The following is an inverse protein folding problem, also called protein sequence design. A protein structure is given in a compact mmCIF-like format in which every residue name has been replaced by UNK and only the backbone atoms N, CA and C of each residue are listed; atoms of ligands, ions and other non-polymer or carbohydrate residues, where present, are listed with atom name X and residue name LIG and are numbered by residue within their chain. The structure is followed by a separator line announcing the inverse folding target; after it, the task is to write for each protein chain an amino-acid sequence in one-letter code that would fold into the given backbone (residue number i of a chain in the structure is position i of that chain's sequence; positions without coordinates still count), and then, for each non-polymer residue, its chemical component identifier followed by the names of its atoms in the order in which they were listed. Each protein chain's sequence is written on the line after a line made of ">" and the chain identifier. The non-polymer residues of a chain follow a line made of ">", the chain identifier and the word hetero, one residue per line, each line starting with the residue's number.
data_IF_654713919328
#
_entry.id   IF_654713919328
#
_cell.length_a   1.000
_cell.length_b   1.000
_cell.length_c   1.000
_cell.angle_alpha   90.00
_cell.angle_beta   90.00
_cell.angle_gamma   90.00
#
_symmetry.space_group_name_H-M   'P 1'
#
loop_
_entity.id
_entity.type
_entity.pdbx_description
1 polymer ?
#
# COMPACT_ATOMS: atom_id res chain seq x y z
N UNK A 1 -16.11 -2.01 2.96
CA UNK A 1 -15.45 -2.18 1.74
C UNK A 1 -13.84 -2.58 1.71
N UNK A 2 -13.48 -3.81 0.90
CA UNK A 2 -11.87 -4.01 0.70
C UNK A 2 -11.55 -3.13 -0.16
N UNK A 3 -10.05 -3.15 0.13
CA UNK A 3 -8.94 -2.76 0.01
C UNK A 3 -9.17 -2.42 -1.88
N UNK A 4 -9.44 -3.29 -2.39
CA UNK A 4 -9.45 -4.02 -3.99
C UNK A 4 -10.96 -3.13 -4.34
N UNK A 5 -11.81 -2.96 -3.82
CA UNK A 5 -13.04 -2.16 -4.43
C UNK A 5 -12.48 -0.53 -3.98
N UNK A 6 -11.67 -0.13 -2.80
CA UNK A 6 -11.48 1.18 -2.87
C UNK A 6 -10.43 1.57 -4.05
N UNK A 7 -9.72 0.50 -4.61
CA UNK A 7 -8.28 0.86 -5.86
C UNK A 7 -9.31 1.31 -6.75
N UNK A 8 -10.35 0.13 -7.03
CA UNK A 8 -11.28 0.10 -8.41
C UNK A 8 -11.61 1.99 -8.34
N UNK A 9 -12.82 2.36 -7.23
CA UNK A 9 -13.18 3.37 -7.01
C UNK A 9 -12.49 4.53 -7.31
N UNK A 10 -10.80 4.53 -6.83
CA UNK A 10 -10.29 5.79 -6.88
C UNK A 10 -9.36 5.66 -8.50
N UNK A 11 -9.46 4.78 -9.20
CA UNK A 11 -9.24 4.29 -10.54
C UNK A 11 -10.34 5.13 -11.22
N UNK A 12 -11.41 4.77 -11.44
CA UNK A 12 -12.56 5.18 -12.16
C UNK A 12 -12.69 6.88 -11.74
N UNK A 13 -12.69 7.53 -10.44
CA UNK A 13 -12.31 8.62 -10.09
C UNK A 13 -11.57 9.62 -10.92
N UNK A 14 -10.51 8.92 -10.87
CA UNK A 14 -9.23 9.37 -11.69
C UNK A 14 -9.30 9.35 -13.01
N UNK A 15 -10.19 8.17 -13.66
CA UNK A 15 -10.28 8.18 -14.82
C UNK A 15 -11.31 9.32 -15.71
N UNK A 16 -12.49 9.52 -14.75
CA UNK A 16 -13.21 10.78 -14.88
C UNK A 16 -12.95 11.79 -15.27
N UNK A 17 -12.18 12.02 -14.33
CA UNK A 17 -10.81 13.51 -14.26
C UNK A 17 -10.28 13.83 -15.80
N UNK A 18 -9.36 12.41 -16.22
CA UNK A 18 -9.00 12.92 -17.06
C UNK A 18 -9.29 12.30 -18.28
N UNK A 19 -10.79 12.04 -18.18
CA UNK A 19 -11.57 11.89 -19.47
C UNK A 19 -11.24 10.35 -20.49
N UNK A 20 -10.65 9.32 -18.98
CA UNK A 20 -10.51 8.36 -19.93
C UNK A 20 -11.40 7.39 -19.90
N UNK A 21 -12.21 7.47 -21.02
CA UNK A 21 -13.79 6.94 -20.80
C UNK A 21 -13.64 5.47 -21.58
N UNK A 22 -12.92 5.01 -21.66
CA UNK A 22 -12.57 2.92 -21.60
C UNK A 22 -11.19 2.28 -21.23
N UNK A 23 -11.95 0.89 -20.69
CA UNK A 23 -10.77 0.01 -20.33
C UNK A 23 -9.40 0.66 -20.95
N UNK A 24 -9.31 0.20 -22.19
CA UNK A 24 -8.32 0.54 -22.89
C UNK A 24 -7.41 1.21 -22.40
N UNK A 25 -7.94 2.73 -22.77
CA UNK A 25 -7.50 4.15 -22.50
C UNK A 25 -7.26 4.00 -20.94
N UNK A 26 -7.66 3.53 -20.22
CA UNK A 26 -7.42 3.72 -18.67
C UNK A 26 -6.00 2.82 -18.54
N UNK A 27 -6.38 1.62 -18.81
CA UNK A 27 -5.03 0.51 -18.89
C UNK A 27 -3.56 1.13 -19.75
N UNK A 28 -4.17 1.81 -20.73
CA UNK A 28 -2.73 2.25 -21.20
C UNK A 28 -2.09 3.22 -20.83
N UNK A 29 -3.11 4.43 -19.59
CA UNK A 29 -2.35 5.19 -18.97
C UNK A 29 -1.86 4.52 -18.25
N UNK A 30 -2.13 3.84 -17.20
CA UNK A 30 -1.73 3.34 -16.30
C UNK A 30 -0.85 2.37 -16.19
N UNK A 31 -0.13 2.29 -17.42
CA UNK A 31 0.58 1.02 -17.80
C UNK A 31 0.32 -0.40 -17.81
N UNK A 32 -0.65 -0.85 -17.43
CA UNK A 32 -1.34 -2.50 -17.77
C UNK A 32 -2.16 -3.14 -18.92
N UNK A 33 -2.81 -4.35 -18.25
CA UNK A 33 -3.19 -4.86 -19.61
C UNK A 33 -4.68 -4.37 -19.50
N UNK A 34 -5.49 -4.61 -20.54
CA UNK A 34 -7.33 -4.38 -20.22
C UNK A 34 -7.69 -5.65 -19.33
N UNK A 35 -7.20 -6.96 -19.74
CA UNK A 35 -7.80 -7.89 -18.94
C UNK A 35 -7.12 -7.85 -17.43
N UNK A 36 -6.27 -7.05 -16.98
CA UNK A 36 -5.69 -6.89 -15.74
C UNK A 36 -6.82 -6.00 -15.04
N UNK A 37 -7.11 -4.91 -15.40
CA UNK A 37 -7.92 -3.99 -15.09
C UNK A 37 -8.89 -4.47 -14.80
N UNK A 38 -9.86 -5.31 -15.32
CA UNK A 38 -11.41 -6.17 -15.84
C UNK A 38 -10.83 -7.10 -14.73
N UNK A 39 -9.92 -8.04 -14.67
CA UNK A 39 -9.57 -8.94 -13.61
C UNK A 39 -9.86 -8.53 -12.17
N UNK A 40 -9.48 -7.31 -11.66
CA UNK A 40 -9.57 -6.59 -10.55
C UNK A 40 -10.67 -5.76 -10.27
N UNK A 41 -11.07 -5.78 -11.63
CA UNK A 41 -13.09 -5.06 -11.26
C UNK A 41 -13.88 -6.64 -10.86
N UNK A 42 -13.56 -7.18 -11.86
CA UNK A 42 -14.28 -8.57 -11.60
C UNK A 42 -13.94 -9.56 -9.84
N UNK A 43 -12.76 -8.74 -9.49
CA UNK A 43 -12.11 -9.71 -7.83
C UNK A 43 -11.68 -10.68 -8.48
N UNK A 44 -11.42 -11.04 -9.28
CA UNK A 44 -10.92 -12.25 -10.34
C UNK A 44 -9.37 -12.47 -9.75
N UNK A 45 -8.91 -11.53 -10.13
CA UNK A 45 -7.12 -11.29 -9.37
C UNK A 45 -7.08 -9.97 -8.46
N UNK A 46 -6.25 -9.73 -7.81
CA UNK A 46 -5.89 -8.76 -6.84
C UNK A 46 -4.32 -8.41 -7.49
N UNK A 47 -4.56 -6.96 -7.36
CA UNK A 47 -3.11 -6.37 -7.62
C UNK A 47 -2.23 -6.46 -6.77
N UNK A 48 -0.65 -6.52 -7.05
CA UNK A 48 0.39 -6.71 -6.10
C UNK A 48 0.63 -5.33 -5.69
N UNK A 49 1.43 -5.38 -4.10
CA UNK A 49 1.59 -4.00 -4.05
C UNK A 49 3.09 -3.53 -4.87
N UNK A 50 3.65 -4.23 -5.31
CA UNK A 50 4.27 -3.19 -6.41
C UNK A 50 3.85 -2.91 -7.79
N UNK A 51 2.53 -3.68 -8.26
CA UNK A 51 1.86 -3.03 -8.83
C UNK A 51 1.35 -1.81 -8.79
N UNK A 52 0.89 -1.64 -7.47
CA UNK A 52 -0.27 -0.84 -6.50
C UNK A 52 1.07 0.71 -6.90
N UNK A 53 2.30 0.38 -6.52
CA UNK A 53 3.45 1.33 -6.27
C UNK A 53 3.55 1.86 -7.86
N UNK A 54 3.96 1.15 -8.84
CA UNK A 54 3.71 1.51 -9.94
C UNK A 54 2.48 2.09 -10.72
N UNK A 55 1.54 2.31 -10.61
CA UNK A 55 0.15 3.00 -10.41
C UNK A 55 0.17 4.03 -9.80
N UNK A 56 0.47 4.09 -8.59
CA UNK A 56 0.99 5.14 -7.87
C UNK A 56 1.54 6.42 -8.56
N UNK A 57 3.09 5.79 -8.97
CA UNK A 57 3.74 6.47 -9.86
C UNK A 57 3.23 7.40 -10.64
N UNK A 58 2.89 6.33 -11.73
CA UNK A 58 2.34 6.80 -12.93
C UNK A 58 1.34 7.84 -12.91
N UNK A 59 0.44 8.13 -11.65
CA UNK A 59 -0.55 8.85 -11.35
C UNK A 59 -0.13 9.82 -10.62
N UNK A 60 0.96 9.65 -9.68
CA UNK A 60 1.78 11.08 -9.24
C UNK A 60 1.22 10.53 -7.68
N UNK A 61 0.51 10.26 -7.20
CA UNK A 61 -0.06 10.01 -5.71
C UNK A 61 0.83 8.98 -4.90
N UNK A 62 0.56 9.57 -3.53
CA UNK A 62 0.81 8.18 -2.69
C UNK A 62 0.21 6.41 -3.03
N UNK A 63 1.02 5.89 -2.34
CA UNK A 63 0.16 4.31 -2.67
C UNK A 63 -1.06 3.95 -2.20
N UNK A 64 -0.73 4.32 -0.44
CA UNK A 64 -1.74 4.18 0.28
C UNK A 64 -2.96 5.25 0.01
N UNK A 65 -3.27 6.11 -0.76
CA UNK A 65 -4.15 6.90 -1.61
C UNK A 65 -4.73 6.01 -2.09
N UNK A 66 -4.34 5.35 -2.97
CA UNK A 66 -5.17 4.48 -4.10
C UNK A 66 -5.88 3.76 -3.29
N UNK A 67 -5.77 3.37 -2.13
CA UNK A 67 -6.58 2.14 -1.29
C UNK A 67 -7.14 3.20 0.12
N UNK A 68 -7.12 4.31 -0.03
CA UNK A 68 -7.72 5.09 0.81
C UNK A 68 -9.02 5.30 0.39
N UNK A 69 -10.13 5.21 1.26
CA UNK A 69 -11.56 5.46 0.74
C UNK A 69 -11.14 7.18 0.54
N UNK A 70 -12.11 7.84 -0.32
CA UNK A 70 -11.16 9.06 -0.96
C UNK A 70 -10.41 9.90 -0.78
N UNK A 71 -9.29 8.67 -1.35
CA UNK A 71 -7.61 9.25 -1.24
C UNK A 71 -7.21 10.06 -1.70
N UNK A 72 -6.13 11.22 -1.31
CA UNK A 72 -5.85 11.71 -2.27
C UNK A 72 -4.96 11.78 -3.44
N UNK A 73 -5.90 10.94 -4.74
CA UNK A 73 -5.18 10.71 -5.82
C UNK A 73 -4.73 11.68 -7.07
N UNK A 74 -4.90 13.20 -6.53
CA UNK A 74 -4.61 14.61 -7.19
C UNK A 74 -3.58 14.84 -6.49
N UNK A 75 -2.80 14.84 -5.42
CA UNK A 75 -1.68 15.41 -5.17
C UNK A 75 -0.73 15.31 -5.94
N UNK A 76 0.14 16.60 -7.02
CA UNK A 76 0.94 16.46 -7.71
C UNK A 76 2.15 16.50 -6.89
N UNK A 77 2.92 14.89 -6.90
CA UNK A 77 4.07 14.82 -5.99
C UNK A 77 5.01 14.82 -6.87
N UNK A 78 6.20 15.82 -6.67
CA UNK A 78 7.41 15.69 -7.84
C UNK A 78 7.98 14.68 -7.59
N UNK A 79 8.95 14.12 -8.27
CA UNK A 79 10.11 13.28 -8.11
C UNK A 79 9.62 11.84 -7.28
N UNK A 80 8.17 11.54 -6.93
CA UNK A 80 7.76 10.21 -6.54
C UNK A 80 8.27 8.48 -6.82
N UNK A 81 8.71 8.56 -6.23
CA UNK A 81 9.18 6.67 -5.97
C UNK A 81 8.31 5.85 -4.83
N UNK A 82 6.98 5.21 -4.97
CA UNK A 82 6.74 4.55 -4.02
C UNK A 82 7.65 3.36 -4.01
N UNK A 83 7.28 2.95 -2.23
CA UNK A 83 8.23 1.53 -1.88
C UNK A 83 7.29 0.88 -1.08
N UNK A 84 5.49 0.96 -1.30
CA UNK A 84 5.01 0.65 -0.27
C UNK A 84 5.06 -0.62 0.91
N UNK A 85 6.39 -1.83 0.10
CA UNK A 85 7.03 -2.71 1.06
C UNK A 85 7.55 -2.59 1.91
N UNK A 86 8.46 -0.94 1.91
CA UNK A 86 9.46 -0.57 2.64
C UNK A 86 8.79 -0.03 4.35
N UNK A 87 7.18 0.30 3.74
CA UNK A 87 6.57 1.73 4.32
C UNK A 87 6.01 -0.02 5.10
N UNK A 88 5.46 -0.83 4.17
CA UNK A 88 4.64 -2.25 5.41
C UNK A 88 5.50 -2.33 6.36
N UNK A 89 6.91 -3.18 6.20
CA UNK A 89 8.12 -3.44 6.76
C UNK A 89 8.24 -2.59 8.62
N UNK A 90 8.58 -1.03 7.79
CA UNK A 90 8.35 0.03 9.12
C UNK A 90 7.27 0.29 9.79
N UNK A 91 5.96 -0.07 9.23
CA UNK A 91 4.65 0.22 10.38
C UNK A 91 4.35 -1.15 10.75
N UNK A 92 5.12 -2.18 10.79
CA UNK A 92 4.70 -3.29 11.46
C UNK A 92 5.97 -3.46 12.22
N UNK A 93 7.19 -3.16 12.05
CA UNK A 93 8.03 -3.09 13.05
C UNK A 93 7.71 -2.46 14.24
N UNK A 94 7.19 -1.35 13.82
CA UNK A 94 6.53 -0.15 15.21
C UNK A 94 5.52 -0.72 16.34
N UNK A 95 4.59 -1.30 14.88
CA UNK A 95 3.46 -1.73 15.54
C UNK A 95 3.67 -3.31 16.78
N UNK A 96 4.83 -3.84 16.22
CA UNK A 96 5.29 -4.73 17.18
C UNK A 96 6.02 -4.35 18.06
N UNK A 97 6.53 -3.28 18.20
CA UNK A 97 7.09 -2.57 19.44
C UNK A 97 6.47 -2.38 20.20
N UNK A 98 5.04 -1.49 19.92
CA UNK A 98 4.12 -1.27 20.43
C UNK A 98 3.30 -2.01 21.35
N UNK A 99 3.14 -3.60 20.71
CA UNK A 99 2.55 -4.45 21.33
C UNK A 99 3.69 -5.38 22.28
N UNK A 100 4.84 -5.00 22.53
CA UNK A 100 5.68 -5.90 23.42
C UNK A 100 6.16 -7.21 22.60
N UNK A 101 5.96 -7.36 20.88
CA UNK A 101 6.10 -8.38 20.55
C UNK A 101 7.57 -8.60 20.06
N UNK A 102 8.26 -9.30 20.39
CA UNK A 102 9.79 -9.43 19.95
C UNK A 102 9.74 -10.80 19.24
N UNK A 103 9.27 -11.82 19.48
CA UNK A 103 10.02 -12.83 18.54
C UNK A 103 8.87 -13.50 17.31
N UNK A 104 9.19 -13.84 16.72
CA UNK A 104 8.30 -14.31 15.14
C UNK A 104 7.26 -14.72 15.78
N UNK A 105 7.06 -15.71 16.63
CA UNK A 105 5.98 -15.86 17.02
C UNK A 105 5.01 -15.24 17.40
N UNK A 106 5.47 -14.62 18.67
CA UNK A 106 4.30 -12.89 18.94
C UNK A 106 4.05 -12.36 18.02
N UNK A 107 5.05 -11.91 17.01
CA UNK A 107 4.42 -11.35 15.70
C UNK A 107 3.70 -12.22 15.00
N UNK A 108 3.87 -13.36 14.65
CA UNK A 108 2.74 -13.72 13.80
C UNK A 108 1.42 -14.50 14.27
N UNK A 109 1.75 -14.52 15.72
CA UNK A 109 0.26 -14.70 16.68
C UNK A 109 -0.86 -13.36 16.67
N UNK A 110 0.13 -12.21 16.45
CA UNK A 110 -1.34 -11.14 15.78
C UNK A 110 -1.77 -11.60 14.94
N UNK A 111 -1.62 -12.11 13.87
CA UNK A 111 -2.38 -12.09 12.82
C UNK A 111 -3.60 -13.45 12.74
N UNK A 112 -3.42 -13.62 13.88
CA UNK A 112 -4.52 -15.01 14.04
C UNK A 112 -4.50 -16.37 13.24
N UNK A 113 -3.22 -16.88 12.37
CA UNK A 113 -3.01 -17.41 11.67
C UNK A 113 -3.17 -17.23 10.07
N UNK A 114 -3.57 -16.19 10.29
CA UNK A 114 -3.94 -15.42 8.35
C UNK A 114 -2.36 -15.56 7.57
N UNK A 115 -1.24 -15.35 8.63
CA UNK A 115 -0.24 -15.35 8.19
C UNK A 115 1.11 -16.24 9.20
N UNK A 116 1.23 -17.08 8.31
CA UNK A 116 2.02 -18.03 8.96
C UNK A 116 3.43 -17.41 9.81
N UNK A 117 4.18 -17.54 10.35
CA UNK A 117 5.75 -17.33 10.66
C UNK A 117 6.78 -17.17 9.89
N UNK A 118 6.40 -18.55 9.25
CA UNK A 118 7.10 -18.27 7.85
C UNK A 118 7.12 -17.56 6.36
N UNK A 119 6.23 -16.80 5.81
CA UNK A 119 5.14 -16.38 5.37
C UNK A 119 5.56 -14.72 6.02
N UNK A 120 5.46 -14.26 7.09
CA UNK A 120 5.68 -13.23 8.05
C UNK A 120 7.29 -13.00 7.96
N UNK A 121 8.35 -13.68 8.03
CA UNK A 121 9.65 -14.21 7.91
C UNK A 121 10.12 -13.35 6.41
N UNK A 122 9.22 -14.01 5.74
CA UNK A 122 9.34 -14.28 3.85
C UNK A 122 9.32 -12.45 3.66
N UNK A 123 8.49 -11.73 4.31
CA UNK A 123 8.26 -10.20 3.90
C UNK A 123 9.53 -9.67 4.31
N UNK A 124 10.05 -9.65 5.47
CA UNK A 124 10.88 -8.94 6.25
C UNK A 124 12.55 -9.34 5.64
N UNK A 125 12.66 -10.38 4.68
CA UNK A 125 14.08 -10.68 4.07
C UNK A 125 14.55 -9.58 3.17
N UNK A 126 15.86 -9.07 3.16
CA UNK A 126 16.59 -8.14 2.02
C UNK A 126 16.40 -8.53 1.13
N UNK A 127 16.61 -9.85 0.66
CA UNK A 127 16.98 -10.44 -0.61
C UNK A 127 16.09 -11.62 -0.63
N UNK A 128 15.27 -12.12 -2.26
CA UNK A 128 14.18 -13.05 -2.15
C UNK A 128 13.00 -13.01 -1.24
N UNK A 129 12.72 -11.70 -1.11
CA UNK A 129 11.62 -11.42 -0.18
C UNK A 129 10.41 -11.70 -0.89
N UNK A 130 9.45 -12.16 -0.19
CA UNK A 130 7.86 -11.95 -0.83
C UNK A 130 6.96 -10.55 -0.40
N UNK A 131 6.14 -10.01 -1.20
CA UNK A 131 5.20 -9.29 -0.89
C UNK A 131 3.66 -9.42 -1.08
N UNK A 132 3.28 -9.60 0.33
CA UNK A 132 1.68 -9.83 0.35
C UNK A 132 1.15 -9.06 -0.81
N UNK A 133 -0.26 -9.68 -1.67
CA UNK A 133 -1.22 -9.05 -2.33
C UNK A 133 -2.06 -8.44 -1.53
N UNK A 134 -2.52 -7.52 -2.13
CA UNK A 134 -3.35 -6.32 -1.72
C UNK A 134 -4.75 -7.38 -0.42
N UNK A 135 -5.36 -8.61 -0.99
CA UNK A 135 -6.51 -9.26 -0.03
C UNK A 135 -5.49 -9.61 1.34
N UNK A 136 -4.36 -9.89 0.64
CA UNK A 136 -3.83 -10.59 2.25
C UNK A 136 -3.36 -9.38 3.12
N UNK A 137 -3.31 -8.13 2.21
CA UNK A 137 -2.69 -6.95 3.71
C UNK A 137 -3.90 -6.67 4.20
N UNK A 138 -5.51 -6.88 3.41
CA UNK A 138 -6.63 -6.72 4.58
C UNK A 138 -6.77 -7.81 5.51
N UNK A 139 -6.42 -9.48 4.98
CA UNK A 139 -6.76 -10.01 5.79
C UNK A 139 -5.58 -9.35 7.34
N UNK A 140 -4.27 -9.09 6.92
CA UNK A 140 -3.13 -8.66 8.33
C UNK A 140 -3.98 -7.15 8.98
N UNK A 141 -4.46 -6.58 7.97
CA UNK A 141 -5.19 -4.94 8.66
C UNK A 141 -6.27 -5.79 9.71
N UNK A 142 -7.35 -6.29 9.12
CA UNK A 142 -8.53 -6.62 9.77
C UNK A 142 -7.95 -7.84 11.34
N UNK A 143 -6.98 -8.56 11.26
CA UNK A 143 -6.31 -9.12 12.02
C UNK A 143 -5.85 -7.87 13.55
N UNK A 144 -5.45 -6.79 12.82
CA UNK A 144 -4.44 -5.76 13.67
C UNK A 144 -5.70 -4.62 13.95
N UNK A 145 -6.98 -4.64 13.72
CA UNK A 145 -7.71 -3.91 14.01
C UNK A 145 -7.75 -2.04 13.14
N UNK A 146 -6.88 -2.40 11.91
CA UNK A 146 -6.63 -1.16 11.41
C UNK A 146 -7.03 -1.34 10.14
N UNK A 147 -7.51 0.14 9.39
CA UNK A 147 -7.72 -0.02 7.87
C UNK A 147 -6.29 -0.29 6.98
N UNK A 148 -6.60 -0.93 6.15
CA UNK A 148 -5.16 -1.52 5.06
C UNK A 148 -4.46 -0.23 4.46
N UNK A 149 -4.42 0.40 4.18
CA UNK A 149 -4.10 1.88 4.14
C UNK A 149 -2.97 2.16 4.99
N UNK A 150 -3.29 1.79 6.25
CA UNK A 150 -2.74 2.35 7.30
C UNK A 150 -1.42 1.75 7.60
N UNK A 151 -1.43 -0.17 6.76
CA UNK A 151 0.01 -0.94 6.76
C UNK A 151 1.01 -0.24 5.83
N UNK A 152 0.65 0.64 4.98
CA UNK A 152 1.35 1.19 3.97
C UNK A 152 1.76 2.76 3.85
N UNK A 153 0.82 3.14 4.54
CA UNK A 153 1.16 4.84 4.79
C UNK A 153 2.44 5.53 5.43
N UNK A 154 2.91 6.20 4.43
CA UNK A 154 4.20 7.19 5.20
C UNK A 154 3.71 7.91 6.34
N UNK A 155 4.27 7.18 7.70
CA UNK A 155 4.77 8.16 8.73
C UNK A 155 5.12 9.63 8.08
N UNK A 156 4.45 10.36 8.12
CA UNK A 156 5.27 11.90 8.20
C UNK A 156 6.55 12.05 8.72
N UNK A 157 7.72 11.68 8.42
CA UNK A 157 8.59 11.60 9.30
C UNK A 157 8.50 13.56 9.53
N UNK A 158 8.07 13.72 11.07
CA UNK A 158 8.34 15.08 11.39
C UNK A 158 9.83 15.43 10.75
N UNK A 159 10.15 16.16 9.62
CA UNK A 159 11.57 17.09 9.36
C UNK A 159 11.83 17.26 10.48
N UNK A 160 12.71 16.85 11.27
CA UNK A 160 13.53 17.42 12.44
C UNK A 160 13.92 18.96 11.84
N UNK A 161 13.11 19.67 12.40
CA UNK A 161 13.11 21.47 12.12
C UNK A 161 14.56 21.50 12.90
N UNK A 162 15.86 21.79 12.22
CA UNK A 162 17.32 21.12 12.25
C UNK A 162 17.18 22.84 13.58
N UNK A 163 16.90 22.56 14.57
CA UNK A 163 17.12 24.15 15.67
C UNK A 163 19.11 23.92 16.22
N UNK A 164 19.70 23.79 15.29
CA UNK A 164 21.06 24.46 15.48
C UNK A 164 21.50 25.45 14.59
N UNK A 165 20.76 26.91 14.80
CA UNK A 165 21.25 28.32 14.35
C UNK A 165 20.37 28.98 15.45
N UNK A 166 21.53 30.01 15.87
CA UNK A 166 21.45 30.77 17.18
C UNK A 166 21.37 30.33 18.45
N UNK A 167 22.47 30.17 19.23
CA UNK A 167 23.69 30.96 20.18
C UNK A 167 23.97 32.32 19.84
N UNK A 168 23.45 33.23 19.97
CA UNK A 168 24.12 34.49 19.93
C UNK A 168 25.65 34.84 20.92
#
# INVERSE_FOLDING_TARGET
>A
MDSQDIFIDNIIRFAGYHNLNTYRKIANFLNVTEDSLKHWQSKTRCPSLKRLDQISDKIGCWSYALIQKDGDIFAEIELLRNNSREILIKNLKEYFLQKGRFSWKDKAALFYGFVSEAALKSYFREENFKTPPLKKLDEMASALGKPTYELIKEVKLIEKTDTRKNKE
#
